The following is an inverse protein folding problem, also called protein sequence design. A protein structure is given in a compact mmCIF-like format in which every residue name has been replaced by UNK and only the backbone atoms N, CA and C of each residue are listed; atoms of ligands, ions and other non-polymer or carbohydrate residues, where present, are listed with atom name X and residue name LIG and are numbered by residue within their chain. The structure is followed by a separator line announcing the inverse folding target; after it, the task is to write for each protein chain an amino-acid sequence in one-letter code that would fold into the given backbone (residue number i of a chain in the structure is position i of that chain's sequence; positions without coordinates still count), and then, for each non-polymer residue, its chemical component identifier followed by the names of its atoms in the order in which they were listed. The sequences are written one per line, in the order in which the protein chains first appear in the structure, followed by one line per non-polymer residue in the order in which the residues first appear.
data_IF_486897155951
#
_entry.id   IF_486897155951
#
_cell.length_a   1.000
_cell.length_b   1.000
_cell.length_c   1.000
_cell.angle_alpha   90.00
_cell.angle_beta   90.00
_cell.angle_gamma   90.00
#
_symmetry.space_group_name_H-M   'P 1'
#
loop_
_entity.id
_entity.type
_entity.pdbx_description
1 polymer ?
#
# COMPACT_ATOMS: atom_id res chain seq x y z
N UNK A 1 -6.66 -2.78 -1.53
CA UNK A 1 -7.35 -1.40 -1.03
C UNK A 1 -8.74 -1.15 -1.90
N UNK A 2 -9.57 -0.52 -2.45
CA UNK A 2 -10.43 -0.70 -3.22
C UNK A 2 -10.34 0.68 -3.68
N UNK A 3 -10.18 0.28 -5.07
CA UNK A 3 -10.30 1.10 -6.43
C UNK A 3 -11.41 2.37 -6.72
N UNK A 4 -10.83 3.52 -6.64
CA UNK A 4 -12.02 4.60 -7.10
C UNK A 4 -11.74 4.72 -8.48
N UNK A 5 -11.05 6.13 -8.74
CA UNK A 5 -10.55 6.27 -10.27
C UNK A 5 -8.99 6.33 -10.52
N UNK A 6 -8.86 5.64 -9.41
CA UNK A 6 -7.28 4.97 -9.30
C UNK A 6 -7.34 4.07 -9.80
N UNK A 7 -6.55 3.62 -11.66
CA UNK A 7 -6.64 2.67 -12.21
C UNK A 7 -5.64 1.10 -11.78
N UNK A 8 -4.68 1.58 -11.22
CA UNK A 8 -3.36 0.92 -11.17
C UNK A 8 -3.07 1.47 -9.96
N UNK A 9 -2.53 1.13 -8.51
CA UNK A 9 -2.30 1.08 -7.40
C UNK A 9 -1.14 0.35 -7.20
N UNK A 10 0.10 1.26 -6.43
CA UNK A 10 0.75 0.69 -5.90
C UNK A 10 0.64 0.89 -4.15
N UNK A 11 1.04 0.45 -3.83
CA UNK A 11 1.58 0.38 -1.82
C UNK A 11 2.94 -0.14 -1.90
N UNK A 12 3.41 0.90 -0.84
CA UNK A 12 4.61 0.87 -0.62
C UNK A 12 4.83 1.41 0.75
N UNK A 13 5.48 0.84 1.93
CA UNK A 13 5.91 0.84 3.22
C UNK A 13 7.19 1.19 3.60
N UNK A 14 7.15 2.06 4.45
CA UNK A 14 8.42 2.67 4.78
C UNK A 14 8.59 2.79 6.42
N UNK A 15 9.80 2.53 6.95
CA UNK A 15 10.05 2.90 8.38
C UNK A 15 10.04 4.36 8.87
N UNK A 16 10.12 4.43 10.07
CA UNK A 16 9.83 5.97 10.55
C UNK A 16 11.11 6.84 10.18
N UNK A 17 12.23 6.21 9.63
CA UNK A 17 13.36 6.89 9.06
C UNK A 17 12.88 7.39 7.57
N UNK A 18 11.87 6.54 7.01
CA UNK A 18 11.41 6.72 5.62
C UNK A 18 12.25 5.89 4.92
N UNK A 19 12.50 4.53 5.12
CA UNK A 19 13.77 3.72 4.39
C UNK A 19 12.35 2.70 3.68
N UNK A 20 12.48 2.09 2.68
CA UNK A 20 11.60 1.35 1.85
C UNK A 20 12.17 0.04 3.05
N UNK A 21 10.81 -0.74 3.00
CA UNK A 21 10.73 -1.90 3.51
C UNK A 21 9.82 -2.99 3.01
N UNK A 22 8.86 -2.67 1.81
CA UNK A 22 8.21 -3.66 1.50
C UNK A 22 7.13 -2.55 0.15
N UNK A 23 6.95 -3.42 -0.81
CA UNK A 23 5.29 -2.99 -1.80
C UNK A 23 4.86 -4.00 -2.37
N UNK A 24 3.82 -3.89 -2.76
CA UNK A 24 2.97 -4.46 -3.81
C UNK A 24 2.33 -3.82 -4.86
N UNK A 25 1.99 -4.07 -5.95
CA UNK A 25 1.09 -3.50 -7.24
C UNK A 25 0.22 -4.19 -7.27
N UNK A 26 -0.21 -5.32 -7.34
CA UNK A 26 -1.39 -6.43 -7.89
C UNK A 26 -1.57 -6.94 -6.81
N UNK A 27 -2.99 -7.29 -6.78
CA UNK A 27 -3.42 -8.79 -5.87
C UNK A 27 -4.51 -9.30 -6.51
N UNK A 28 -4.50 -10.70 -6.54
CA UNK A 28 -5.28 -11.88 -7.43
C UNK A 28 -5.45 -10.96 -8.85
N UNK A 29 -6.62 -10.99 -8.99
CA UNK A 29 -7.12 -11.08 -11.05
C UNK A 29 -7.63 -9.30 -10.73
N UNK A 30 -7.03 -8.53 -10.21
CA UNK A 30 -6.50 -7.08 -9.84
C UNK A 30 -5.83 -6.03 -10.07
N UNK A 31 -5.69 -5.02 -10.24
CA UNK A 31 -4.34 -4.00 -10.02
C UNK A 31 -4.84 -3.21 -8.91
N UNK A 32 -5.93 -3.46 -7.50
CA UNK A 32 -5.88 -3.23 -6.62
C UNK A 32 -4.88 -3.50 -5.23
N UNK A 33 -3.83 -2.82 -5.14
CA UNK A 33 -2.70 -3.87 -4.15
C UNK A 33 -3.28 -4.35 -2.53
N UNK A 34 -2.63 -5.14 -2.18
CA UNK A 34 -2.26 -5.36 -0.97
C UNK A 34 -1.44 -6.31 -0.51
N UNK A 35 -0.76 -4.99 0.53
CA UNK A 35 0.17 -5.76 1.41
C UNK A 35 0.42 -6.26 2.80
N UNK A 36 0.74 -7.49 2.98
CA UNK A 36 0.28 -8.14 4.42
C UNK A 36 1.66 -8.44 4.87
N UNK A 37 2.21 -7.79 5.57
CA UNK A 37 3.27 -7.40 6.45
C UNK A 37 3.68 -8.01 8.03
N UNK A 38 4.44 -8.51 8.06
CA UNK A 38 4.46 -8.81 9.77
C UNK A 38 5.87 -7.29 10.49
N UNK A 39 5.11 -7.14 11.53
CA UNK A 39 6.52 -5.72 11.79
C UNK A 39 7.47 -6.13 12.54
N UNK A 40 8.78 -5.89 12.42
CA UNK A 40 9.90 -7.00 13.54
C UNK A 40 9.27 -6.13 15.18
N UNK A 41 8.35 -4.96 15.21
CA UNK A 41 8.55 -4.59 16.27
C UNK A 41 7.28 -3.54 16.49
N UNK A 42 7.10 -2.84 17.83
CA UNK A 42 6.20 -1.74 18.00
C UNK A 42 7.17 -0.31 17.45
N UNK A 43 6.22 0.45 16.22
CA UNK A 43 6.72 1.37 15.83
C UNK A 43 6.00 2.47 15.02
N UNK A 44 6.13 3.67 14.49
CA UNK A 44 5.59 4.01 13.40
C UNK A 44 6.49 3.61 11.81
N UNK A 45 4.98 3.36 11.28
CA UNK A 45 5.56 3.23 9.60
C UNK A 45 4.55 4.16 9.13
N UNK A 46 5.40 4.34 7.61
CA UNK A 46 4.30 5.11 6.70
C UNK A 46 4.05 3.74 5.39
N UNK A 47 2.80 4.17 4.96
CA UNK A 47 2.12 3.57 4.06
C UNK A 47 2.10 4.92 2.89
N UNK A 48 2.86 4.45 1.66
CA UNK A 48 2.29 5.04 0.47
C UNK A 48 1.32 4.67 -0.57
N UNK A 49 0.32 5.30 -0.93
CA UNK A 49 -0.34 4.85 -1.96
C UNK A 49 0.22 5.82 -3.19
N UNK A 50 0.37 5.35 -4.23
CA UNK A 50 0.49 5.61 -5.75
C UNK A 50 0.17 5.15 -6.64
N UNK A 51 0.16 6.00 -7.83
CA UNK A 51 -0.06 4.93 -9.06
C UNK A 51 0.99 4.54 -9.32
N UNK A 52 0.70 3.37 -9.98
CA UNK A 52 2.16 2.16 -10.32
C UNK A 52 2.44 2.78 -11.38
N UNK A 53 1.71 3.49 -12.27
CA UNK A 53 2.20 4.11 -13.80
C UNK A 53 1.88 5.64 -13.60
N UNK A 54 1.35 6.16 -14.88
CA UNK A 54 1.28 7.59 -14.64
C UNK A 54 -0.16 8.69 -14.62
N UNK A 55 -0.41 8.46 -13.00
CA UNK A 55 -1.78 8.64 -12.82
C UNK A 55 -2.15 9.23 -11.65
N UNK A 56 -3.35 9.83 -11.85
CA UNK A 56 -4.13 10.36 -9.71
C UNK A 56 -5.26 9.67 -9.32
N UNK A 57 -5.89 9.56 -8.83
CA UNK A 57 -7.23 8.88 -9.17
C UNK A 57 -7.49 8.74 -7.59
N UNK A 58 -9.27 8.98 -6.88
CA UNK A 58 -9.74 8.37 -5.65
C UNK A 58 -9.51 6.90 -5.47
N UNK A 59 -9.01 6.59 -4.24
CA UNK A 59 -8.83 5.22 -3.83
C UNK A 59 -9.97 5.11 -1.89
N UNK A 60 -10.08 3.76 -1.69
CA UNK A 60 -10.23 3.73 -0.34
C UNK A 60 -8.96 2.54 0.40
N UNK A 61 -8.53 3.33 1.18
CA UNK A 61 -7.40 2.36 2.14
C UNK A 61 -7.85 1.68 3.45
N UNK A 62 -7.86 0.50 3.69
CA UNK A 62 -8.02 -0.34 4.62
C UNK A 62 -6.64 -0.64 5.37
N UNK A 63 -6.64 -0.54 6.50
CA UNK A 63 -5.38 -0.55 7.51
C UNK A 63 -5.71 -1.55 8.78
N UNK A 64 -5.47 -2.73 9.04
CA UNK A 64 -5.79 -3.40 10.04
C UNK A 64 -4.75 -4.63 10.02
N UNK A 65 -4.09 -4.74 11.75
CA UNK A 65 -3.75 -5.30 12.29
C UNK A 65 -4.09 -7.03 12.17
N UNK A 66 -3.21 -7.77 11.68
CA UNK A 66 -4.07 -9.38 12.14
C UNK A 66 -3.83 -9.81 12.94
N UNK A 67 -4.46 -9.99 14.12
CA UNK A 67 -4.23 -11.24 15.42
C UNK A 67 -3.94 -12.30 14.81
#
# INVERSE_FOLDING_TARGET
MTLGTLEDSILELFDADGIWLDANDDFAESTASRLIWQAPGTGTYYVQVASFRTGTGTYTLTIAIAL
#
